data_IF_301718601006
#
_entry.id   IF_301718601006
#
_cell.length_a   1.000
_cell.length_b   1.000
_cell.length_c   1.000
_cell.angle_alpha   90.00
_cell.angle_beta   90.00
_cell.angle_gamma   90.00
#
_symmetry.space_group_name_H-M   'P 1'
#
loop_
_entity.id
_entity.type
_entity.pdbx_description
1 polymer ?
#
# COMPACT_ATOMS: atom_id res chain seq x y z
N UNK A 1 -19.11 -15.90 20.04
CA UNK A 1 -18.31 -16.32 18.51
C UNK A 1 -18.15 -15.19 18.19
N UNK A 2 -17.35 -14.51 19.10
CA UNK A 2 -16.42 -13.15 18.58
C UNK A 2 -15.36 -13.18 17.69
N UNK A 3 -15.84 -13.23 16.03
CA UNK A 3 -14.89 -12.52 15.00
C UNK A 3 -13.73 -11.16 15.54
N UNK A 4 -13.01 -11.85 16.14
CA UNK A 4 -11.40 -10.83 16.04
C UNK A 4 -11.23 -10.09 15.46
N UNK A 5 -11.51 -9.27 14.73
CA UNK A 5 -11.36 -7.96 14.03
C UNK A 5 -9.74 -8.01 13.96
N UNK A 6 -8.94 -8.73 13.80
CA UNK A 6 -7.32 -8.60 13.98
C UNK A 6 -6.94 -8.10 12.50
N UNK A 7 -6.79 -6.69 12.55
CA UNK A 7 -5.92 -6.16 11.23
C UNK A 7 -4.45 -6.82 11.42
N UNK A 8 -4.13 -6.81 9.85
CA UNK A 8 -2.86 -8.01 9.41
C UNK A 8 -2.09 -6.76 10.46
N UNK A 9 -0.81 -7.50 10.80
CA UNK A 9 0.09 -7.23 11.43
C UNK A 9 1.23 -6.64 10.34
N UNK A 10 1.96 -5.43 10.03
CA UNK A 10 2.68 -5.13 9.26
C UNK A 10 3.87 -5.71 8.94
N UNK A 11 4.03 -6.98 9.76
CA UNK A 11 5.58 -7.76 9.32
C UNK A 11 4.79 -9.12 9.31
N UNK A 12 3.49 -9.36 8.75
CA UNK A 12 2.93 -10.04 8.17
C UNK A 12 2.70 -9.88 6.54
N UNK A 13 2.31 -8.77 6.28
CA UNK A 13 2.82 -8.23 5.35
C UNK A 13 3.76 -8.16 4.43
N UNK A 14 5.38 -8.37 4.99
CA UNK A 14 6.46 -8.05 3.93
C UNK A 14 7.15 -9.47 4.00
N UNK A 15 7.48 -9.75 3.01
CA UNK A 15 7.60 -11.22 2.63
C UNK A 15 9.96 -11.41 3.22
N UNK A 16 10.25 -12.19 2.71
CA UNK A 16 11.44 -12.34 3.02
C UNK A 16 12.71 -11.80 2.08
N UNK A 17 12.18 -10.83 0.96
CA UNK A 17 12.99 -10.23 0.22
C UNK A 17 12.57 -8.67 0.32
N UNK A 18 11.47 -8.03 1.56
CA UNK A 18 11.16 -7.14 1.60
C UNK A 18 10.07 -6.61 0.54
N UNK A 19 8.96 -7.55 0.36
CA UNK A 19 8.27 -7.19 -1.17
C UNK A 19 7.13 -7.04 0.01
N UNK A 20 6.20 -6.02 -0.04
CA UNK A 20 5.09 -5.76 0.47
C UNK A 20 3.61 -6.81 -0.08
N UNK A 21 2.90 -7.86 0.50
CA UNK A 21 1.90 -9.20 0.03
C UNK A 21 0.68 -7.78 0.22
N UNK A 22 0.41 -7.83 -1.34
CA UNK A 22 -0.24 -7.19 -1.48
C UNK A 22 -2.09 -7.39 -1.24
N UNK A 23 -1.91 -8.91 -1.31
CA UNK A 23 -3.13 -9.65 -1.31
C UNK A 23 -3.86 -9.29 -0.40
N UNK A 24 -3.48 -8.54 0.96
CA UNK A 24 -4.57 -9.01 2.50
C UNK A 24 -4.30 -7.29 2.93
N UNK A 25 -3.62 -6.48 1.90
CA UNK A 25 -3.69 -5.23 2.21
C UNK A 25 -4.70 -4.24 2.56
N UNK A 26 -5.46 -3.31 3.49
CA UNK A 26 -6.79 -3.25 3.63
C UNK A 26 -6.87 -1.73 2.77
N UNK A 27 -7.36 -1.35 2.62
CA UNK A 27 -8.60 -0.07 1.97
C UNK A 27 -8.00 1.09 3.21
N UNK A 28 -7.28 2.51 2.94
CA UNK A 28 -6.80 2.96 4.29
C UNK A 28 -5.57 2.79 4.74
N UNK A 29 -4.57 1.52 4.47
CA UNK A 29 -3.46 1.38 4.47
C UNK A 29 -2.62 2.50 4.10
N UNK A 30 -1.54 3.02 4.34
CA UNK A 30 -0.41 3.65 3.52
C UNK A 30 0.54 3.03 3.54
N UNK A 31 1.02 3.17 2.01
CA UNK A 31 1.63 3.12 1.71
C UNK A 31 3.08 3.79 0.75
N UNK A 32 4.53 2.97 1.09
CA UNK A 32 5.73 3.54 0.48
C UNK A 32 6.05 3.78 -0.58
N UNK A 33 6.26 3.96 -1.73
CA UNK A 33 6.72 3.70 -3.07
C UNK A 33 7.89 3.60 -3.12
N UNK A 34 9.02 3.58 -4.61
CA UNK A 34 10.00 3.17 -4.71
C UNK A 34 10.28 4.33 -4.79
N UNK A 35 9.91 5.31 -5.63
CA UNK A 35 10.08 7.03 -5.72
C UNK A 35 10.15 7.68 -4.45
N UNK A 36 9.73 7.01 -3.49
CA UNK A 36 9.84 8.18 -2.37
C UNK A 36 8.44 8.52 -1.91
N UNK A 37 7.50 8.05 -2.59
CA UNK A 37 6.09 8.21 -2.32
C UNK A 37 5.32 8.02 -1.70
N UNK A 38 4.12 8.54 -0.66
CA UNK A 38 3.34 8.10 0.49
C UNK A 38 1.94 7.86 -0.41
N UNK A 39 0.82 7.06 0.04
CA UNK A 39 -0.08 6.51 -0.77
C UNK A 39 -0.84 5.79 -0.08
N UNK A 40 -2.51 6.01 -0.31
CA UNK A 40 -3.22 5.07 0.54
C UNK A 40 -4.14 4.84 -0.67
N UNK A 41 -4.14 3.18 -0.07
CA UNK A 41 -4.71 2.53 -0.66
C UNK A 41 -6.43 2.73 -1.14
N UNK A 42 -7.11 3.05 -2.06
CA UNK A 42 -8.02 3.32 -2.45
C UNK A 42 -9.11 1.99 -2.20
N UNK A 43 -8.32 1.01 -3.60
CA UNK A 43 -9.37 -0.40 -3.47
C UNK A 43 -8.10 -1.17 -3.43
N UNK A 44 -8.51 -2.41 -3.60
CA UNK A 44 -7.56 -3.66 -3.57
C UNK A 44 -8.56 -4.89 -4.40
N UNK A 45 -7.39 -5.35 -5.68
CA UNK A 45 -8.01 -6.42 -6.02
C UNK A 45 -7.57 -7.37 -5.52
N UNK A 46 -6.94 -7.78 -5.06
CA UNK A 46 -6.48 -8.78 -4.09
C UNK A 46 -5.66 -10.34 -4.81
N UNK A 47 -5.28 -10.00 -6.34
CA UNK A 47 -4.12 -10.32 -6.63
C UNK A 47 -3.56 -10.32 -6.76
N UNK A 48 -2.65 -10.10 -5.90
CA UNK A 48 -1.50 -9.52 -4.98
C UNK A 48 -0.20 -8.82 -6.48
N UNK A 49 -0.77 -8.26 -7.43
CA UNK A 49 0.06 -8.04 -8.30
C UNK A 49 0.12 -6.46 -8.27
N UNK A 50 -1.22 -5.58 -8.39
CA UNK A 50 -1.09 -4.37 -8.30
C UNK A 50 -3.00 -3.80 -7.13
N UNK A 51 -2.32 -2.35 -6.76
CA UNK A 51 -3.86 -2.01 -5.92
C UNK A 51 -3.82 -0.36 -6.81
N UNK A 52 -5.11 0.28 -6.49
CA UNK A 52 -5.46 1.38 -6.09
C UNK A 52 -5.04 2.36 -5.37
N UNK A 53 -4.30 3.43 -5.28
CA UNK A 53 -3.78 4.37 -4.53
C UNK A 53 -4.25 5.74 -4.89
N UNK A 54 -4.28 6.69 -3.89
CA UNK A 54 -4.05 8.02 -3.56
C UNK A 54 -3.35 8.71 -3.26
N UNK A 55 -2.37 9.87 -4.06
CA UNK A 55 -0.96 10.12 -3.17
C UNK A 55 -0.93 11.32 -2.47
N UNK A 56 -0.71 10.95 -1.34
CA UNK A 56 -0.24 12.16 -0.14
C UNK A 56 0.76 12.99 0.33
N UNK A 57 1.77 11.88 -0.26
CA UNK A 57 3.35 12.69 -0.55
C UNK A 57 3.57 12.60 -1.81
N UNK A 58 4.53 13.52 -2.53
CA UNK A 58 4.94 12.71 -3.92
C UNK A 58 6.40 13.82 -3.95
N UNK A 59 7.72 13.88 -3.03
CA UNK A 59 8.43 14.70 -3.33
C UNK A 59 9.07 15.41 -5.04
N UNK A 60 8.93 14.52 -5.84
CA UNK A 60 9.72 14.48 -6.85
C UNK A 60 8.77 15.48 -7.94
N UNK A 61 7.28 15.13 -7.89
CA UNK A 61 5.86 16.03 -8.62
C UNK A 61 4.66 16.11 -7.17
N UNK A 62 4.96 17.14 -6.82
CA UNK A 62 3.84 17.72 -5.48
C UNK A 62 2.33 17.48 -6.40
N UNK A 63 2.64 17.86 -7.73
CA UNK A 63 1.06 17.68 -8.37
C UNK A 63 0.27 16.79 -8.31
N UNK A 64 0.65 15.70 -8.00
CA UNK A 64 0.20 14.33 -7.63
C UNK A 64 -0.54 14.39 -6.57
N UNK A 65 0.08 15.19 -5.45
CA UNK A 65 -0.66 14.82 -4.48
C UNK A 65 -2.39 14.95 -4.64
N UNK A 66 -3.19 13.94 -3.99
CA UNK A 66 -5.01 13.94 -3.74
C UNK A 66 -5.27 13.38 -5.26
N UNK A 67 -4.55 13.08 -6.04
CA UNK A 67 -4.57 12.33 -7.39
C UNK A 67 -4.61 10.49 -6.97
N UNK A 68 -5.75 9.81 -7.92
CA UNK A 68 -5.31 8.55 -7.96
C UNK A 68 -4.91 7.50 -8.62
N UNK A 69 -4.31 6.78 -8.66
CA UNK A 69 -2.98 5.78 -9.34
C UNK A 69 -3.07 4.71 -9.10
N UNK A 70 -2.71 3.70 -10.10
CA UNK A 70 -2.10 2.35 -9.57
C UNK A 70 -1.08 2.02 -9.16
N UNK A 71 -0.68 1.69 -8.23
CA UNK A 71 0.81 1.19 -7.92
C UNK A 71 0.87 -0.46 -8.25
N UNK A 72 2.02 -0.98 -8.45
CA UNK A 72 2.91 -2.43 -8.96
C UNK A 72 3.09 -2.90 -7.51
N UNK A 73 2.65 -4.32 -6.83
CA UNK A 73 3.31 -4.53 -6.17
C UNK A 73 5.43 -4.71 -6.01
N UNK A 74 5.68 -4.53 -6.63
CA UNK A 74 7.45 -4.57 -7.12
C UNK A 74 7.12 -2.38 -7.26
N UNK A 75 6.52 -1.76 -7.17
CA UNK A 75 6.74 -0.53 -6.48
C UNK A 75 6.54 0.01 -5.11
N UNK A 76 5.37 -0.95 -4.63
CA UNK A 76 5.56 -0.78 -2.94
C UNK A 76 6.60 -1.72 -2.20
N UNK A 77 7.44 -0.97 -1.59
CA UNK A 77 8.81 -1.11 -1.00
C UNK A 77 7.82 -0.83 0.89
N UNK A 78 7.05 -0.51 1.36
CA UNK A 78 7.28 -0.80 2.83
C UNK A 78 5.32 0.05 3.60
N UNK A 79 5.19 -0.22 4.55
CA UNK A 79 3.98 0.33 4.96
C UNK A 79 4.40 1.65 6.07
N UNK A 80 3.55 2.54 6.34
CA UNK A 80 3.59 3.44 6.67
C UNK A 80 2.23 3.52 8.03
N UNK A 81 2.96 3.90 9.07
CA UNK A 81 1.65 3.89 9.81
C UNK A 81 0.84 5.08 9.89
#
# INVERSE_FOLDING_TARGET
MTSNNEKPNADDLINVNNTVILTNLPEGQKVKLRDGSVAEVTANPRDGGWIFIKFIESPDDPSLVGTEDMAFAADVVGLVD
#
